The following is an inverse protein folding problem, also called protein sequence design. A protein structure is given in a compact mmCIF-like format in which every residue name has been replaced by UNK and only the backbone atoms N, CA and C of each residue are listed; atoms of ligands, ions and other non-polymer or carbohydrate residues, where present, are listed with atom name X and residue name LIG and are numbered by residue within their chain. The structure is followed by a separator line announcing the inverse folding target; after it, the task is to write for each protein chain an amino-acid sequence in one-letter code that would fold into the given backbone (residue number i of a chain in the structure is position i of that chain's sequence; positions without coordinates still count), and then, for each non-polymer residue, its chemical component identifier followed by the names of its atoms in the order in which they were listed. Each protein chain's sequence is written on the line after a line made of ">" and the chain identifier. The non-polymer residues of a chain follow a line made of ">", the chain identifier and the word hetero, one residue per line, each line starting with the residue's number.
data_IF_826994291554
#
_entry.id   IF_826994291554
#
_cell.length_a   1.000
_cell.length_b   1.000
_cell.length_c   1.000
_cell.angle_alpha   90.00
_cell.angle_beta   90.00
_cell.angle_gamma   90.00
#
_symmetry.space_group_name_H-M   'P 1'
#
loop_
_entity.id
_entity.type
_entity.pdbx_description
1 polymer ?
#
# COMPACT_ATOMS: atom_id res chain seq x y z
N UNK A 1 -43.32 -7.99 -18.92
CA UNK A 1 -42.32 -6.79 -19.69
C UNK A 1 -41.97 -6.83 -20.44
N UNK A 2 -41.86 -5.39 -21.19
CA UNK A 2 -41.34 -5.48 -22.63
C UNK A 2 -40.01 -5.82 -22.57
N UNK A 3 -39.22 -6.49 -23.90
CA UNK A 3 -38.18 -6.85 -24.23
C UNK A 3 -37.41 -5.33 -23.59
N UNK A 4 -38.00 -4.01 -24.51
CA UNK A 4 -37.22 -2.76 -24.16
C UNK A 4 -36.82 -2.61 -22.89
N UNK A 5 -37.37 -2.80 -22.02
CA UNK A 5 -37.58 -2.39 -20.38
C UNK A 5 -36.30 -3.01 -19.75
N UNK A 6 -35.60 -4.35 -19.98
CA UNK A 6 -34.97 -5.34 -19.63
C UNK A 6 -33.70 -4.98 -20.52
N UNK A 7 -33.79 -5.00 -21.61
CA UNK A 7 -32.33 -3.98 -22.19
C UNK A 7 -32.16 -2.72 -21.43
N UNK A 8 -33.12 -1.41 -21.28
CA UNK A 8 -32.62 -0.28 -20.89
C UNK A 8 -31.98 -0.43 -19.33
N UNK A 9 -33.27 -1.89 -18.23
CA UNK A 9 -32.24 -1.95 -16.82
C UNK A 9 -30.96 -2.59 -16.89
N UNK A 10 -30.48 -3.63 -18.40
CA UNK A 10 -29.33 -4.19 -18.05
C UNK A 10 -28.65 -3.31 -18.42
N UNK A 11 -28.39 -2.26 -19.46
CA UNK A 11 -27.53 -1.06 -19.81
C UNK A 11 -27.51 -0.07 -18.71
N UNK A 12 -27.96 0.50 -18.01
CA UNK A 12 -28.30 0.94 -16.70
C UNK A 12 -27.55 0.10 -15.52
N UNK A 13 -27.23 -1.22 -15.40
CA UNK A 13 -26.72 -1.33 -14.48
C UNK A 13 -25.00 -2.05 -15.31
N UNK A 14 -24.76 -1.92 -16.37
CA UNK A 14 -23.61 -1.91 -17.15
C UNK A 14 -22.95 -0.39 -16.57
N UNK A 15 -23.82 0.79 -16.68
CA UNK A 15 -23.24 2.18 -16.65
C UNK A 15 -22.70 2.08 -15.13
N UNK A 16 -23.62 1.86 -14.55
CA UNK A 16 -23.31 1.83 -12.63
C UNK A 16 -22.10 1.16 -12.29
N UNK A 17 -22.13 0.27 -12.97
CA UNK A 17 -21.01 -0.95 -12.37
C UNK A 17 -19.35 -0.28 -13.34
N UNK A 18 -18.93 0.79 -13.99
CA UNK A 18 -18.58 1.18 -14.64
C UNK A 18 -17.74 2.60 -13.80
N UNK A 19 -18.07 2.37 -13.01
CA UNK A 19 -17.37 4.06 -11.53
C UNK A 19 -16.96 3.27 -10.97
N UNK A 20 -15.70 2.41 -11.09
CA UNK A 20 -14.82 2.23 -9.85
C UNK A 20 -13.80 3.22 -10.39
N UNK A 21 -13.92 3.73 -9.36
CA UNK A 21 -12.57 5.27 -9.74
C UNK A 21 -11.05 3.50 -8.48
N UNK A 22 -10.96 3.78 -9.30
CA UNK A 22 -9.72 3.14 -8.85
C UNK A 22 -8.92 4.32 -8.04
N UNK A 23 -9.14 4.10 -6.36
CA UNK A 23 -8.41 5.28 -5.51
C UNK A 23 -7.22 4.91 -5.33
N UNK A 24 -6.24 6.05 -5.85
CA UNK A 24 -4.51 5.96 -5.55
C UNK A 24 -4.36 5.22 -3.95
N UNK A 25 -3.14 4.75 -3.98
CA UNK A 25 -2.76 4.08 -3.13
C UNK A 25 -1.71 5.02 -2.36
N UNK A 26 -1.80 5.42 -1.01
CA UNK A 26 -0.52 6.10 -0.45
C UNK A 26 0.41 4.80 -0.45
N UNK A 27 1.20 5.06 -1.41
CA UNK A 27 2.89 4.07 -0.84
C UNK A 27 3.70 4.95 0.36
N UNK A 28 3.87 4.25 1.52
CA UNK A 28 4.83 4.85 2.55
C UNK A 28 6.22 3.57 2.96
N UNK A 29 7.37 4.44 2.26
CA UNK A 29 8.37 3.77 2.32
C UNK A 29 8.93 3.10 3.86
N UNK A 30 9.12 2.13 4.32
CA UNK A 30 9.80 1.57 5.77
C UNK A 30 11.05 1.40 5.75
N UNK A 31 11.93 2.05 5.83
CA UNK A 31 13.40 1.99 5.35
C UNK A 31 14.42 1.17 6.88
N UNK A 32 14.27 0.06 7.18
CA UNK A 32 14.83 -0.56 8.46
C UNK A 32 15.87 -1.35 8.60
N UNK A 33 16.90 -1.49 9.54
CA UNK A 33 18.09 -2.47 9.63
C UNK A 33 17.14 -3.82 10.07
N UNK A 34 16.87 -4.33 9.16
CA UNK A 34 15.78 -6.09 9.40
C UNK A 34 17.08 -7.07 9.61
N UNK A 35 17.91 -6.85 8.99
CA UNK A 35 18.72 -7.33 9.36
C UNK A 35 20.51 -7.31 9.73
N UNK A 36 21.39 -7.64 10.42
CA UNK A 36 22.67 -7.34 10.37
C UNK A 36 22.53 -6.86 12.05
N UNK A 37 23.90 -6.21 12.35
CA UNK A 37 23.95 -5.97 13.69
C UNK A 37 22.66 -5.53 14.28
N UNK A 38 22.23 -4.61 13.74
CA UNK A 38 20.84 -3.87 14.47
C UNK A 38 19.87 -4.52 14.26
N UNK A 39 19.20 -5.45 13.88
CA UNK A 39 18.55 -6.36 13.41
C UNK A 39 17.22 -6.69 14.34
N UNK A 40 17.57 -6.60 15.85
CA UNK A 40 16.70 -7.01 16.85
C UNK A 40 15.57 -4.88 16.75
N UNK A 41 16.69 -4.48 16.78
CA UNK A 41 15.71 -2.59 16.66
C UNK A 41 14.69 -2.86 15.85
N UNK A 42 15.32 -2.94 14.52
CA UNK A 42 14.82 -2.76 13.35
C UNK A 42 13.36 -3.47 13.07
N UNK A 43 13.48 -4.71 13.75
CA UNK A 43 12.16 -5.99 13.74
C UNK A 43 11.59 -5.22 14.70
N UNK A 44 11.62 -4.61 16.08
CA UNK A 44 10.91 -3.82 16.72
C UNK A 44 10.12 -2.87 16.35
N UNK A 45 10.89 -2.09 15.78
CA UNK A 45 10.03 -0.76 14.54
C UNK A 45 9.39 -1.41 13.79
N UNK A 46 9.74 -2.24 13.09
CA UNK A 46 8.67 -2.83 11.84
C UNK A 46 7.60 -3.11 12.56
N UNK A 47 7.90 -3.91 13.77
CA UNK A 47 6.11 -4.46 14.60
C UNK A 47 5.09 -2.95 15.15
N UNK A 48 5.82 -2.35 15.13
CA UNK A 48 4.90 -1.07 15.63
C UNK A 48 4.55 -0.11 14.75
N UNK A 49 5.41 -0.11 13.58
CA UNK A 49 4.64 0.58 11.83
C UNK A 49 3.49 -0.15 11.57
N UNK A 50 3.74 -1.97 11.95
CA UNK A 50 2.68 -2.50 11.15
C UNK A 50 1.30 -2.72 12.00
N UNK A 51 1.80 -2.13 13.61
CA UNK A 51 0.83 -1.96 14.46
C UNK A 51 -0.28 -0.85 14.34
N UNK A 52 0.74 0.37 13.83
CA UNK A 52 -0.09 1.55 13.26
C UNK A 52 -0.91 1.40 11.83
N UNK A 53 -0.34 0.92 11.30
CA UNK A 53 -0.64 0.29 10.14
C UNK A 53 -2.18 -0.40 10.62
N UNK A 54 -2.28 -1.15 10.85
CA UNK A 54 -3.41 -2.03 11.20
C UNK A 54 -4.75 -1.25 11.56
N UNK A 55 -4.02 -0.06 12.87
CA UNK A 55 -5.05 1.10 13.84
C UNK A 55 -5.50 2.05 12.58
N UNK A 56 -4.63 2.37 11.32
CA UNK A 56 -4.92 3.56 10.54
C UNK A 56 -4.77 3.40 8.75
N UNK A 57 -5.10 1.81 8.99
CA UNK A 57 -5.13 1.14 7.04
C UNK A 57 -5.66 2.46 6.33
N UNK A 58 -6.27 3.51 6.44
CA UNK A 58 -6.31 4.72 5.36
C UNK A 58 -6.22 6.08 5.64
N UNK A 59 -5.28 6.81 4.74
CA UNK A 59 -5.04 8.08 4.88
C UNK A 59 -5.63 9.14 3.99
N UNK A 60 -6.39 10.08 4.42
CA UNK A 60 -7.66 10.91 3.42
C UNK A 60 -7.73 10.34 2.70
N UNK A 61 -8.91 9.11 3.02
CA UNK A 61 -9.90 8.54 2.24
C UNK A 61 -9.15 7.62 1.21
N UNK A 62 -7.69 6.96 0.90
CA UNK A 62 -6.76 6.46 0.43
C UNK A 62 -6.19 5.11 0.90
N UNK A 63 -5.94 4.02 0.87
CA UNK A 63 -5.44 3.04 0.98
C UNK A 63 -3.81 2.92 1.06
N UNK A 64 -3.40 2.83 2.67
CA UNK A 64 -2.08 2.67 2.88
C UNK A 64 -1.21 1.46 2.45
N UNK A 65 -0.27 1.56 1.36
CA UNK A 65 0.62 0.10 1.10
C UNK A 65 1.95 0.62 2.10
N UNK A 66 2.59 -0.21 2.97
CA UNK A 66 3.84 -0.05 3.54
C UNK A 66 5.20 -0.70 2.11
N UNK A 67 5.73 -0.20 2.47
CA UNK A 67 6.64 -0.86 1.33
C UNK A 67 8.17 -0.99 1.98
N UNK A 68 8.50 -1.78 2.78
CA UNK A 68 9.37 -2.21 3.70
C UNK A 68 10.89 -2.79 2.99
N UNK A 69 11.94 -2.24 3.22
CA UNK A 69 13.42 -2.40 2.48
C UNK A 69 14.55 -2.44 3.62
N UNK A 70 14.61 -4.00 4.05
CA UNK A 70 16.09 -3.93 4.64
C UNK A 70 17.61 -3.19 4.17
N UNK A 71 18.51 -2.32 4.72
CA UNK A 71 19.23 -2.03 4.59
C UNK A 71 20.53 -2.57 5.38
N UNK A 72 19.75 -3.62 5.95
CA UNK A 72 20.92 -4.72 6.34
C UNK A 72 22.60 -3.83 7.47
N UNK A 73 22.39 -2.94 7.98
CA UNK A 73 23.44 -2.53 9.16
C UNK A 73 24.34 -2.04 8.02
N UNK A 74 24.35 -2.14 6.61
CA UNK A 74 25.35 -1.56 5.21
C UNK A 74 25.02 -0.30 4.47
N UNK A 75 26.33 0.24 4.47
CA UNK A 75 26.49 1.37 3.58
C UNK A 75 25.94 1.25 2.21
N UNK A 76 26.30 0.11 1.59
CA UNK A 76 25.88 0.27 -0.15
C UNK A 76 24.23 -0.10 0.22
N UNK A 77 24.10 -1.32 0.93
CA UNK A 77 22.42 -1.90 1.23
C UNK A 77 21.38 -0.49 1.11
N UNK A 78 22.03 0.25 2.26
CA UNK A 78 21.20 1.86 2.98
C UNK A 78 21.07 2.74 1.80
N UNK A 79 21.76 2.65 0.96
CA UNK A 79 22.21 4.15 -0.19
C UNK A 79 21.19 3.07 -1.42
N UNK A 80 21.49 1.94 -1.59
CA UNK A 80 20.30 1.31 -2.83
C UNK A 80 18.83 1.05 -2.26
N UNK A 81 19.08 0.93 -0.97
CA UNK A 81 16.99 0.53 -0.18
C UNK A 81 16.62 1.97 -0.42
N UNK A 82 17.43 3.12 -0.15
CA UNK A 82 16.92 4.85 -0.34
C UNK A 82 16.56 4.87 -1.98
N UNK A 83 17.28 4.38 -2.72
CA UNK A 83 17.03 4.48 -3.90
C UNK A 83 15.75 3.66 -4.91
N UNK A 84 15.49 2.48 -4.09
CA UNK A 84 14.36 1.96 -4.46
C UNK A 84 13.27 2.45 -3.88
N UNK A 85 13.47 2.80 -2.86
CA UNK A 85 11.59 3.65 -1.94
C UNK A 85 11.54 5.06 -3.00
N UNK A 86 12.75 5.62 -3.74
CA UNK A 86 12.20 6.97 -4.15
C UNK A 86 11.72 7.03 -5.32
N UNK A 87 13.09 5.74 -6.56
CA UNK A 87 12.47 5.74 -7.80
C UNK A 87 11.47 4.68 -8.10
#
# INVERSE_FOLDING_TARGET
>A
MKIRNVLLAALLVLVLAGTAVAADTIKIGVYLPLTGRTAFGGQLELEGVQMAHKEVPELLGKKVELIVVDNKTEKVEAANAVKRLVE
#
